data_IF_433616937508
#
_entry.id   IF_433616937508
#
_cell.length_a   1.000
_cell.length_b   1.000
_cell.length_c   1.000
_cell.angle_alpha   90.00
_cell.angle_beta   90.00
_cell.angle_gamma   90.00
#
_symmetry.space_group_name_H-M   'P 1'
#
loop_
_entity.id
_entity.type
_entity.pdbx_description
1 polymer ?
#
# COMPACT_ATOMS: atom_id res chain seq x y z
N UNK A 1 -12.07 -17.41 16.79
CA UNK A 1 -12.56 -16.23 16.86
C UNK A 1 -12.40 -16.03 15.37
N UNK A 2 -12.97 -14.72 15.23
CA UNK A 2 -12.58 -13.53 14.18
C UNK A 2 -11.90 -13.21 13.62
N UNK A 3 -10.25 -13.04 14.71
CA UNK A 3 -9.30 -12.87 14.67
C UNK A 3 -7.98 -13.96 13.77
N UNK A 4 -8.51 -14.97 14.06
CA UNK A 4 -7.92 -16.40 14.35
C UNK A 4 -8.13 -16.53 12.69
N UNK A 5 -9.29 -16.29 12.64
CA UNK A 5 -9.97 -17.03 11.18
C UNK A 5 -9.41 -15.82 9.86
N UNK A 6 -9.75 -14.56 10.20
CA UNK A 6 -8.57 -13.32 9.53
C UNK A 6 -7.53 -13.43 9.05
N UNK A 7 -7.12 -14.10 9.88
CA UNK A 7 -5.28 -14.29 9.60
C UNK A 7 -5.10 -15.41 9.04
N UNK A 8 -5.71 -16.35 9.19
CA UNK A 8 -5.34 -18.05 7.91
C UNK A 8 -5.97 -17.71 6.75
N UNK A 9 -7.04 -16.93 6.57
CA UNK A 9 -7.42 -16.45 5.71
C UNK A 9 -6.35 -15.41 4.38
N UNK A 10 -5.94 -14.91 4.98
CA UNK A 10 -4.77 -14.22 4.55
C UNK A 10 -3.35 -14.52 4.52
N UNK A 11 -2.89 -15.54 5.62
CA UNK A 11 -1.65 -16.14 5.27
C UNK A 11 -1.84 -17.25 3.91
N UNK A 12 -3.18 -17.85 3.91
CA UNK A 12 -3.09 -18.29 3.36
C UNK A 12 -3.41 -18.03 1.48
N UNK A 13 -3.83 -16.67 1.57
CA UNK A 13 -4.15 -15.75 0.37
C UNK A 13 -2.08 -15.68 -0.25
N UNK A 14 -1.23 -15.11 0.97
CA UNK A 14 -0.11 -15.06 0.83
C UNK A 14 0.62 -15.85 0.03
N UNK A 15 0.38 -16.99 0.41
CA UNK A 15 1.55 -18.39 -0.06
C UNK A 15 0.90 -18.11 -1.79
N UNK A 16 0.24 -18.05 -2.49
CA UNK A 16 0.03 -18.00 -3.83
C UNK A 16 -0.12 -17.66 -4.55
N UNK A 17 1.49 -17.62 -5.12
CA UNK A 17 2.12 -17.33 -6.09
C UNK A 17 2.48 -15.96 -5.95
N UNK A 18 2.25 -14.93 -6.51
CA UNK A 18 3.11 -13.57 -6.62
C UNK A 18 2.57 -12.19 -6.27
N UNK A 19 1.66 -13.21 -5.12
CA UNK A 19 0.67 -11.64 -4.52
C UNK A 19 1.60 -10.61 -3.46
N UNK A 20 2.87 -10.98 -3.24
CA UNK A 20 3.79 -10.11 -2.31
C UNK A 20 4.77 -9.24 -3.13
N UNK A 21 4.19 -9.19 -4.79
CA UNK A 21 4.73 -8.48 -5.35
C UNK A 21 3.89 -7.24 -6.23
N UNK A 22 3.26 -6.17 -5.12
CA UNK A 22 2.41 -5.41 -5.67
C UNK A 22 2.96 -4.17 -6.33
N UNK A 23 4.32 -3.64 -5.56
CA UNK A 23 4.96 -2.70 -6.33
C UNK A 23 6.01 -2.63 -6.30
N UNK A 24 6.58 -2.64 -7.51
CA UNK A 24 7.77 -2.49 -8.10
C UNK A 24 8.92 -1.40 -8.12
N UNK A 25 9.55 -1.07 -7.42
CA UNK A 25 9.72 0.26 -7.48
C UNK A 25 11.04 0.55 -8.72
N UNK A 26 11.57 -0.68 -9.57
CA UNK A 26 11.81 -0.42 -10.81
C UNK A 26 11.40 0.03 -12.20
N UNK A 27 9.88 -0.38 -11.32
CA UNK A 27 8.60 0.18 -13.11
C UNK A 27 8.73 1.19 -12.49
N UNK A 28 8.27 2.13 -10.82
CA UNK A 28 8.01 3.14 -10.78
C UNK A 28 9.12 3.92 -11.11
N UNK A 29 10.10 4.18 -10.48
CA UNK A 29 11.65 4.86 -10.85
C UNK A 29 12.12 4.27 -11.82
N UNK A 30 11.56 5.18 -12.60
CA UNK A 30 11.99 5.14 -14.40
C UNK A 30 12.63 6.57 -14.61
N UNK A 31 12.79 6.58 -15.63
CA UNK A 31 13.45 7.54 -16.48
C UNK A 31 12.71 8.43 -16.31
N UNK A 32 10.93 8.30 -16.91
CA UNK A 32 10.39 9.62 -16.91
C UNK A 32 10.13 9.77 -15.21
N UNK A 33 9.76 9.27 -14.29
CA UNK A 33 9.54 9.88 -13.46
C UNK A 33 10.78 10.54 -12.61
N UNK A 34 11.49 10.13 -12.66
CA UNK A 34 13.09 10.75 -12.19
C UNK A 34 13.50 12.23 -13.14
N UNK A 35 12.70 12.76 -14.04
CA UNK A 35 12.69 13.13 -14.26
C UNK A 35 11.76 14.77 -13.93
N UNK A 36 10.89 14.24 -13.23
CA UNK A 36 10.29 14.81 -12.31
C UNK A 36 10.35 14.83 -10.47
N UNK A 37 11.38 15.83 -10.03
CA UNK A 37 11.81 15.56 -8.80
C UNK A 37 10.68 15.42 -7.91
N UNK A 38 9.58 16.09 -7.94
CA UNK A 38 8.35 16.31 -7.14
C UNK A 38 8.23 14.54 -7.10
N UNK A 39 7.76 14.29 -8.30
CA UNK A 39 7.26 12.84 -8.07
C UNK A 39 8.03 11.99 -7.73
N UNK A 40 9.50 11.65 -8.07
CA UNK A 40 10.21 11.19 -7.25
C UNK A 40 10.35 11.22 -6.08
N UNK A 41 10.32 12.79 -5.11
CA UNK A 41 10.12 12.64 -3.45
C UNK A 41 8.80 12.11 -3.54
N UNK A 42 7.83 11.96 -3.91
CA UNK A 42 6.57 11.71 -3.23
C UNK A 42 6.87 10.09 -3.55
N UNK A 43 7.66 9.53 -4.89
CA UNK A 43 7.48 7.61 -4.48
C UNK A 43 8.56 7.65 -3.02
N UNK A 44 9.55 8.28 -2.64
CA UNK A 44 10.14 7.72 -1.70
C UNK A 44 9.48 8.09 -0.28
N UNK A 45 8.92 9.12 -0.74
CA UNK A 45 7.97 9.32 1.03
C UNK A 45 7.10 8.20 1.07
N UNK A 46 6.42 7.36 0.23
CA UNK A 46 5.63 6.45 -0.01
C UNK A 46 7.38 4.92 0.48
N UNK A 47 7.98 4.80 -0.19
CA UNK A 47 8.96 3.83 0.15
C UNK A 47 9.32 3.94 1.81
N UNK A 48 9.68 5.48 2.26
CA UNK A 48 10.64 5.16 3.22
C UNK A 48 9.52 5.71 4.67
N UNK A 49 8.47 6.03 4.44
CA UNK A 49 7.39 6.61 5.13
C UNK A 49 5.51 6.38 5.03
N UNK A 50 5.97 4.90 4.26
CA UNK A 50 4.59 4.10 4.27
C UNK A 50 3.58 4.24 5.33
N UNK A 51 4.71 3.30 7.10
CA UNK A 51 3.81 3.83 8.22
C UNK A 51 3.22 4.67 8.95
N UNK A 52 3.21 5.85 7.79
CA UNK A 52 3.36 6.90 8.39
C UNK A 52 1.64 7.60 7.72
N UNK A 53 0.98 8.51 8.55
CA UNK A 53 -0.03 9.01 8.15
C UNK A 53 0.77 10.54 6.82
N UNK A 54 1.21 10.12 5.48
CA UNK A 54 1.41 10.89 4.79
C UNK A 54 0.17 10.74 3.87
N UNK A 55 0.06 12.02 3.12
CA UNK A 55 -1.00 12.36 1.90
C UNK A 55 -0.24 12.87 0.90
N UNK A 56 -0.79 13.25 -0.30
CA UNK A 56 -0.36 14.10 -1.67
C UNK A 56 -0.50 15.59 -0.95
N UNK A 57 -1.36 15.73 0.11
CA UNK A 57 -1.36 17.08 0.28
C UNK A 57 -0.60 17.52 1.08
N UNK A 58 -0.13 16.85 2.08
CA UNK A 58 1.24 16.95 2.91
C UNK A 58 2.28 16.83 2.36
N UNK A 59 2.34 15.81 1.52
CA UNK A 59 4.05 16.30 0.95
C UNK A 59 3.68 17.01 -0.27
N UNK A 60 2.92 18.02 -0.67
CA UNK A 60 2.99 18.94 -1.43
C UNK A 60 3.38 20.03 -0.39
N UNK A 61 2.47 19.99 0.42
CA UNK A 61 3.19 21.66 1.25
C UNK A 61 4.16 21.21 1.57
N UNK A 62 4.83 20.69 1.76
CA UNK A 62 6.66 20.23 2.11
C UNK A 62 7.41 20.46 0.92
N UNK A 63 6.60 20.57 -0.38
CA UNK A 63 7.43 20.83 -1.77
C UNK A 63 7.17 21.98 -1.98
N UNK A 64 6.54 22.87 -1.65
CA UNK A 64 5.89 23.89 -1.99
C UNK A 64 5.60 24.04 -3.08
N UNK A 65 4.63 23.06 -4.02
CA UNK A 65 3.62 22.99 -5.16
C UNK A 65 2.31 22.92 -4.45
N UNK A 66 1.44 22.84 -5.14
CA UNK A 66 -0.06 22.75 -4.80
C UNK A 66 -0.41 21.08 -5.02
N UNK A 67 -1.15 20.52 -4.00
CA UNK A 67 -1.85 19.53 -4.39
C UNK A 67 -2.26 19.16 -5.60
N UNK A 68 -2.97 19.79 -6.45
CA UNK A 68 -3.61 19.82 -7.48
C UNK A 68 -2.49 19.16 -8.64
N UNK A 69 -1.87 19.62 -8.22
CA UNK A 69 -0.30 19.75 -9.69
C UNK A 69 0.39 18.62 -9.18
N UNK A 70 0.86 18.70 -7.96
CA UNK A 70 1.54 17.29 -7.56
C UNK A 70 0.65 15.96 -7.89
N UNK A 71 -0.55 15.46 -7.61
CA UNK A 71 -1.56 14.69 -7.96
C UNK A 71 -1.46 14.25 -9.02
N UNK A 72 -1.75 15.52 -9.95
CA UNK A 72 -1.76 15.55 -11.58
C UNK A 72 -0.26 14.90 -12.32
N UNK A 73 0.63 15.46 -12.03
CA UNK A 73 2.09 15.13 -12.55
C UNK A 73 2.62 13.69 -12.43
N UNK A 74 2.13 13.16 -10.71
CA UNK A 74 2.31 12.42 -10.38
C UNK A 74 1.60 10.90 -11.19
N UNK A 75 0.26 11.14 -10.83
CA UNK A 75 -0.52 10.05 -12.02
C UNK A 75 0.07 10.12 -13.51
N UNK A 76 -0.08 10.83 -14.45
CA UNK A 76 0.75 11.43 -15.37
C UNK A 76 2.46 10.16 -15.48
N UNK A 77 3.00 10.43 -14.77
CA UNK A 77 4.42 10.07 -14.58
C UNK A 77 4.29 8.33 -13.95
N UNK A 78 3.40 8.03 -13.27
CA UNK A 78 3.38 6.86 -12.67
C UNK A 78 1.99 5.74 -13.46
N UNK A 79 1.41 6.30 -13.83
CA UNK A 79 -0.03 5.53 -14.08
C UNK A 79 -1.24 5.47 -13.18
N UNK A 80 -0.55 5.86 -12.15
CA UNK A 80 -1.63 5.68 -10.59
C UNK A 80 -1.83 6.77 -9.99
N UNK A 81 -2.30 6.80 -8.88
CA UNK A 81 -2.29 7.59 -8.08
C UNK A 81 -1.94 7.58 -6.86
N UNK A 82 -1.38 8.85 -6.10
CA UNK A 82 -0.41 8.78 -4.90
C UNK A 82 -0.65 7.69 -3.86
N UNK A 83 -2.24 7.69 -4.00
CA UNK A 83 -2.92 6.95 -2.89
C UNK A 83 -3.03 5.29 -3.20
N UNK A 84 -3.32 4.90 -4.44
CA UNK A 84 -3.22 3.96 -4.93
C UNK A 84 -1.77 2.77 -4.71
N UNK A 85 -1.08 3.83 -5.12
CA UNK A 85 0.72 3.27 -5.40
C UNK A 85 0.60 3.06 -3.53
N UNK A 86 0.33 3.96 -2.71
CA UNK A 86 0.32 3.91 -1.31
C UNK A 86 0.07 2.64 -0.49
N UNK A 87 -1.20 2.20 -0.79
CA UNK A 87 -2.04 1.10 -0.54
C UNK A 87 -1.92 0.06 -1.28
N UNK A 88 -1.17 -0.37 -2.35
CA UNK A 88 -0.28 -1.11 -2.79
C UNK A 88 0.92 -1.37 -1.93
N UNK A 89 1.58 -0.60 -1.58
CA UNK A 89 2.98 -0.53 -0.90
C UNK A 89 2.60 -1.36 0.38
N UNK A 90 1.37 -0.57 1.36
CA UNK A 90 1.09 -0.74 2.73
C UNK A 90 0.82 -2.41 2.41
N UNK A 91 -0.25 -2.72 1.65
CA UNK A 91 -0.81 -4.15 1.67
C UNK A 91 0.43 -5.31 1.14
N UNK A 92 1.90 -4.82 0.09
CA UNK A 92 2.81 -5.67 0.16
C UNK A 92 3.47 -5.74 1.32
N UNK A 93 3.89 -4.66 1.79
CA UNK A 93 4.73 -4.63 3.39
C UNK A 93 3.95 -5.77 4.70
N UNK A 94 2.16 -5.42 4.28
CA UNK A 94 1.43 -6.46 5.42
C UNK A 94 1.59 -8.28 5.05
N UNK A 95 2.05 -8.11 3.98
CA UNK A 95 1.82 -9.78 3.50
C UNK A 95 3.53 -10.11 4.08
N UNK A 96 4.68 -9.35 3.87
CA UNK A 96 5.66 -9.94 4.25
C UNK A 96 5.36 -10.02 5.68
N UNK A 97 4.86 -9.11 6.50
CA UNK A 97 4.88 -9.57 8.25
C UNK A 97 3.79 -10.71 8.50
N UNK A 98 2.99 -10.66 7.59
CA UNK A 98 1.97 -12.09 7.97
C UNK A 98 2.31 -13.43 7.53
N UNK A 99 3.47 -13.31 6.48
CA UNK A 99 4.40 -14.44 6.61
C UNK A 99 5.46 -14.67 7.38
N UNK A 100 5.87 -13.79 8.36
CA UNK A 100 6.80 -14.46 9.44
C UNK A 100 5.55 -14.67 10.25
N UNK A 101 4.32 -14.92 10.29
CA UNK A 101 3.94 -15.63 11.54
C UNK A 101 3.74 -15.10 13.02
N UNK A 102 4.32 -13.79 13.70
CA UNK A 102 4.61 -13.80 14.46
C UNK A 102 3.92 -12.76 14.84
N UNK A 103 2.92 -12.07 13.95
CA UNK A 103 2.21 -10.67 14.39
C UNK A 103 0.94 -11.38 14.47
N UNK A 104 -0.27 -10.36 14.71
CA UNK A 104 -1.30 -10.81 14.93
C UNK A 104 -2.11 -9.87 13.95
N UNK A 105 -3.48 -10.09 13.35
CA UNK A 105 -3.68 -9.29 12.01
C UNK A 105 -3.69 -7.56 12.09
N UNK A 106 -4.34 -7.77 13.20
CA UNK A 106 -4.55 -6.60 13.75
C UNK A 106 -3.04 -5.35 14.03
N UNK A 107 -2.25 -6.44 14.45
CA UNK A 107 -0.69 -5.54 14.53
C UNK A 107 -0.12 -5.21 13.30
N UNK A 108 -0.59 -6.08 12.28
CA UNK A 108 0.21 -5.97 11.07
C UNK A 108 -0.61 -4.70 10.26
N UNK A 109 -1.88 -4.32 10.65
CA UNK A 109 -3.04 -2.99 10.05
C UNK A 109 -2.16 -1.97 10.70
N UNK A 110 -1.94 -1.88 12.32
CA UNK A 110 -1.22 -0.60 12.81
C UNK A 110 0.40 -0.70 11.92
N UNK A 111 0.94 -1.77 11.94
CA UNK A 111 2.44 -1.78 11.52
C UNK A 111 2.78 -1.25 10.75
N UNK A 112 1.86 -1.37 9.50
CA UNK A 112 1.85 -0.77 8.22
C UNK A 112 0.81 0.61 7.64
N UNK A 113 0.72 1.20 8.85
CA UNK A 113 0.06 2.40 8.51
C UNK A 113 -1.60 2.63 8.75
N UNK A 114 -2.02 1.57 8.58
CA UNK A 114 -3.17 1.67 8.54
C UNK A 114 -4.05 2.16 9.90
N UNK A 115 -4.62 3.43 9.92
CA UNK A 115 -5.86 3.64 10.89
C UNK A 115 -6.79 2.73 11.42
N UNK A 116 -7.73 2.23 10.58
CA UNK A 116 -8.72 1.71 10.78
C UNK A 116 -8.27 -0.44 10.30
N UNK A 117 -8.33 -0.80 11.03
CA UNK A 117 -8.50 -2.47 10.95
C UNK A 117 -9.20 -2.84 10.14
N UNK A 118 -10.82 -2.33 9.86
CA UNK A 118 -11.61 -2.76 8.99
C UNK A 118 -11.28 -2.33 7.46
N UNK A 119 -10.90 -1.18 7.60
CA UNK A 119 -10.05 -0.30 6.17
C UNK A 119 -8.97 -1.05 6.38
N UNK A 120 -8.44 -1.66 6.42
CA UNK A 120 -7.33 -2.80 6.01
C UNK A 120 -7.63 -4.20 5.68
N UNK A 121 -8.94 -4.56 6.37
CA UNK A 121 -9.22 -5.80 5.55
C UNK A 121 -9.77 -5.88 4.35
N UNK A 122 -10.42 -4.18 3.97
CA UNK A 122 -10.78 -4.21 2.83
C UNK A 122 -10.27 -3.66 1.64
N UNK A 123 -8.96 -3.13 1.97
CA UNK A 123 -7.99 -2.68 1.22
C UNK A 123 -7.15 -4.14 0.83
N UNK A 124 -6.83 -4.91 1.62
CA UNK A 124 -6.10 -6.29 1.75
C UNK A 124 -6.91 -7.05 0.46
N UNK A 125 -8.32 -7.07 0.75
CA UNK A 125 -8.99 -8.04 0.01
C UNK A 125 -8.50 -7.18 -1.39
N UNK A 126 -9.02 -6.37 -1.65
CA UNK A 126 -8.79 -5.51 -2.63
C UNK A 126 -8.09 -6.05 -4.05
N UNK A 127 -6.91 -5.61 -3.17
CA UNK A 127 -5.41 -6.25 -3.55
C UNK A 127 -4.55 -7.26 -3.98
N UNK A 128 -5.20 -8.32 -2.91
CA UNK A 128 -4.91 -9.53 -3.08
C UNK A 128 -6.09 -10.88 -3.86
N UNK A 129 -6.78 -10.54 -3.40
CA UNK A 129 -8.04 -11.13 -3.75
C UNK A 129 -8.14 -11.90 -5.58
N UNK A 130 -8.59 -13.01 -5.79
CA UNK A 130 -8.96 -13.42 -7.15
C UNK A 130 -10.22 -12.95 -7.40
N UNK A 131 -11.26 -13.20 -8.26
CA UNK A 131 -12.08 -12.94 -8.69
C UNK A 131 -13.24 -13.57 -7.53
N UNK A 132 -12.48 -14.81 -6.77
CA UNK A 132 -13.74 -15.26 -6.21
C UNK A 132 -13.30 -14.94 -4.53
N UNK A 133 -12.08 -14.38 -4.12
CA UNK A 133 -11.95 -14.47 -2.70
C UNK A 133 -13.28 -12.80 -2.71
N UNK A 134 -13.87 -13.43 -1.94
CA UNK A 134 -15.39 -12.07 -1.29
C UNK A 134 -15.22 -11.85 0.27
N UNK A 135 -14.73 -12.92 0.91
CA UNK A 135 -15.06 -12.88 2.72
C UNK A 135 -13.77 -12.89 3.58
N UNK A 136 -13.06 -12.86 3.30
CA UNK A 136 -11.72 -13.21 4.20
C UNK A 136 -11.63 -11.85 5.04
N UNK A 137 -12.08 -10.93 5.16
CA UNK A 137 -11.93 -10.13 6.35
C UNK A 137 -13.48 -10.08 6.89
N UNK A 138 -14.39 -10.62 6.79
CA UNK A 138 -15.50 -10.57 6.81
C UNK A 138 -15.61 -11.03 8.48
N UNK A 139 -16.19 -9.49 9.08
CA UNK A 139 -16.34 -10.46 10.91
C UNK A 139 -17.25 -10.92 10.50
#
# INVERSE_FOLDING_TARGET
MEESRAYSSMVALTKQGDIGKLVDWDVYLNENTLKNSYVTQALYKIRDYYHEKISIDSIAEELDVSASYLSRKFKDATGQTFLEILMRYRIQKAIGLLKKGVYRVYEVSDLTGFSDYKNFCVVFKKYTKTSRERQTCDP
#
